data_IF_174255938539
#
_entry.id   IF_174255938539
#
_cell.length_a   1.000
_cell.length_b   1.000
_cell.length_c   1.000
_cell.angle_alpha   90.00
_cell.angle_beta   90.00
_cell.angle_gamma   90.00
#
_symmetry.space_group_name_H-M   'P 1'
#
loop_
_entity.id
_entity.type
_entity.pdbx_description
1 polymer ?
#
# COMPACT_ATOMS: atom_id res chain seq x y z
N UNK A 1 -69.80 -29.02 36.75
CA UNK A 1 -68.42 -28.59 36.51
C UNK A 1 -68.55 -28.76 34.79
N UNK A 2 -68.42 -27.82 33.99
CA UNK A 2 -68.67 -27.80 32.15
C UNK A 2 -66.80 -28.47 32.12
N UNK A 3 -66.92 -29.20 30.97
CA UNK A 3 -65.73 -29.79 30.47
C UNK A 3 -65.96 -28.31 29.15
N UNK A 4 -64.34 -28.17 29.06
CA UNK A 4 -64.49 -27.26 28.26
C UNK A 4 -64.35 -27.53 27.11
N UNK A 5 -65.16 -27.37 25.62
CA UNK A 5 -65.24 -28.05 24.61
C UNK A 5 -63.95 -27.85 23.77
N UNK A 6 -63.71 -29.17 23.04
CA UNK A 6 -62.43 -29.79 22.54
C UNK A 6 -62.06 -28.39 21.02
N UNK A 7 -62.55 -28.00 20.85
CA UNK A 7 -62.88 -26.96 19.74
C UNK A 7 -61.53 -25.61 20.60
N UNK A 8 -62.39 -25.27 21.49
CA UNK A 8 -61.35 -24.12 22.25
C UNK A 8 -60.31 -24.13 22.65
N UNK A 9 -59.95 -25.86 23.08
CA UNK A 9 -58.72 -26.46 22.69
C UNK A 9 -57.53 -26.20 22.00
N UNK A 10 -58.29 -26.47 20.82
CA UNK A 10 -57.31 -26.41 19.73
C UNK A 10 -56.96 -25.16 19.11
N UNK A 11 -58.14 -24.18 19.28
CA UNK A 11 -58.03 -23.00 19.05
C UNK A 11 -57.35 -22.26 19.48
N UNK A 12 -56.53 -22.51 21.09
CA UNK A 12 -55.57 -21.86 21.97
C UNK A 12 -53.97 -22.43 21.32
N UNK A 13 -53.65 -24.09 21.12
CA UNK A 13 -53.05 -24.40 20.11
C UNK A 13 -52.57 -23.54 19.25
N UNK A 14 -53.30 -23.11 18.35
CA UNK A 14 -53.08 -22.99 17.26
C UNK A 14 -52.68 -21.17 17.08
N UNK A 15 -53.30 -20.68 18.56
CA UNK A 15 -52.53 -18.96 18.93
C UNK A 15 -50.81 -19.18 19.07
N UNK A 16 -51.06 -20.54 20.02
CA UNK A 16 -49.45 -20.52 20.52
C UNK A 16 -48.44 -21.13 19.37
N UNK A 17 -49.19 -21.46 18.45
CA UNK A 17 -47.95 -22.51 17.31
C UNK A 17 -47.77 -20.72 17.11
N UNK A 18 -48.94 -19.95 16.00
CA UNK A 18 -48.73 -18.53 15.31
C UNK A 18 -47.65 -17.84 15.72
N UNK A 19 -47.67 -17.72 17.75
CA UNK A 19 -46.69 -17.24 18.45
C UNK A 19 -45.43 -17.08 18.42
N UNK A 20 -45.21 -18.78 18.34
CA UNK A 20 -43.68 -19.04 17.97
C UNK A 20 -43.58 -19.00 17.03
N UNK A 21 -44.20 -19.41 15.95
CA UNK A 21 -43.62 -19.10 14.47
C UNK A 21 -42.90 -17.24 14.37
N UNK A 22 -44.42 -16.34 14.65
CA UNK A 22 -43.70 -14.92 15.02
C UNK A 22 -42.14 -14.29 15.40
N UNK A 23 -42.11 -15.50 16.69
CA UNK A 23 -41.06 -15.24 17.30
C UNK A 23 -39.79 -15.35 16.62
N UNK A 24 -40.23 -16.65 15.70
CA UNK A 24 -39.01 -17.49 14.71
C UNK A 24 -38.39 -16.35 13.50
N UNK A 25 -40.02 -15.46 12.95
CA UNK A 25 -39.44 -14.71 11.84
C UNK A 25 -38.62 -13.42 12.42
N UNK A 26 -38.93 -13.14 13.42
CA UNK A 26 -38.28 -11.74 14.66
C UNK A 26 -36.51 -12.20 14.44
N UNK A 27 -36.75 -13.57 15.11
CA UNK A 27 -35.06 -13.70 14.96
C UNK A 27 -33.95 -13.70 13.87
N UNK A 28 -35.09 -14.08 12.51
CA UNK A 28 -34.22 -14.04 11.59
C UNK A 28 -34.07 -13.05 10.77
N UNK A 29 -34.67 -11.41 11.41
CA UNK A 29 -34.85 -10.24 11.47
C UNK A 29 -33.74 -9.31 11.56
N UNK A 30 -32.42 -9.32 12.11
CA UNK A 30 -31.14 -9.12 12.12
C UNK A 30 -30.06 -9.93 11.46
N UNK A 31 -30.43 -9.79 10.23
CA UNK A 31 -29.07 -9.48 9.38
C UNK A 31 -28.81 -8.15 9.38
N UNK A 32 -27.87 -8.25 10.51
CA UNK A 32 -26.59 -7.33 10.49
C UNK A 32 -25.75 -7.90 9.32
N UNK A 33 -26.06 -7.04 8.41
CA UNK A 33 -25.34 -7.05 7.33
C UNK A 33 -23.82 -6.16 7.73
N UNK A 34 -23.50 -7.05 8.56
CA UNK A 34 -21.84 -6.43 7.96
C UNK A 34 -21.58 -7.18 6.70
N UNK A 35 -21.91 -6.51 5.78
CA UNK A 35 -21.48 -6.33 4.56
C UNK A 35 -19.96 -6.15 4.48
N UNK A 36 -19.17 -6.73 4.51
CA UNK A 36 -17.86 -7.08 4.69
C UNK A 36 -17.21 -5.92 4.43
N UNK A 37 -17.22 -4.71 5.35
CA UNK A 37 -16.96 -3.30 5.15
C UNK A 37 -15.14 -3.61 4.59
N UNK A 38 -15.32 -3.31 3.19
CA UNK A 38 -14.22 -2.55 2.77
C UNK A 38 -12.95 -2.09 3.58
N UNK A 39 -11.83 -2.79 3.78
CA UNK A 39 -11.08 -2.27 4.42
C UNK A 39 -10.05 -1.05 3.83
N UNK A 40 -9.89 0.11 4.75
CA UNK A 40 -9.27 1.35 4.38
C UNK A 40 -9.08 2.01 5.23
N UNK A 41 -8.26 3.25 4.57
CA UNK A 41 -7.69 4.14 5.60
C UNK A 41 -8.22 4.99 6.08
N UNK A 42 -9.75 5.74 5.03
CA UNK A 42 -10.74 6.59 5.32
C UNK A 42 -11.55 6.29 4.08
N UNK A 43 -12.40 6.71 4.33
CA UNK A 43 -13.31 7.37 2.92
C UNK A 43 -12.88 7.56 1.50
N UNK A 44 -13.52 6.87 0.74
CA UNK A 44 -13.11 7.09 -0.98
C UNK A 44 -11.18 7.00 -0.37
N UNK A 45 -11.00 6.10 0.17
CA UNK A 45 -9.51 5.83 0.04
C UNK A 45 -9.30 4.06 -0.93
N UNK A 46 -8.45 3.99 -1.33
CA UNK A 46 -7.48 2.87 -1.58
C UNK A 46 -8.10 1.58 -1.09
N UNK A 47 -8.76 0.82 -1.18
CA UNK A 47 -9.45 -0.43 -0.64
C UNK A 47 -7.97 -1.44 -0.45
N UNK A 48 -8.37 -2.14 0.76
CA UNK A 48 -7.58 -3.30 1.18
C UNK A 48 -7.99 -4.21 1.56
N UNK A 49 -7.28 -5.32 0.53
CA UNK A 49 -7.81 -6.49 0.42
C UNK A 49 -6.89 -8.11 0.30
N UNK A 50 -6.93 -8.84 0.66
CA UNK A 50 -6.19 -9.94 0.59
C UNK A 50 -4.97 -9.88 -0.96
N UNK A 51 -4.00 -10.16 -0.58
CA UNK A 51 -2.84 -10.92 0.10
C UNK A 51 -2.34 -9.77 1.29
N UNK A 52 -2.82 -8.47 1.35
CA UNK A 52 -2.56 -7.09 2.30
C UNK A 52 -3.28 -7.23 3.67
N UNK A 53 -2.84 -7.06 4.55
CA UNK A 53 -3.11 -7.20 6.13
C UNK A 53 -3.23 -5.78 6.48
N UNK A 54 -4.43 -4.66 7.04
CA UNK A 54 -4.26 -3.85 7.88
C UNK A 54 -3.69 -3.94 9.04
N UNK A 55 -2.64 -3.44 9.60
CA UNK A 55 -2.62 -3.68 10.93
C UNK A 55 -2.89 -2.53 11.68
N UNK A 56 -3.47 -2.51 13.53
CA UNK A 56 -3.95 -1.32 13.93
C UNK A 56 -2.47 -1.45 15.09
N UNK A 57 -1.53 -0.57 14.67
CA UNK A 57 -0.25 -0.15 14.88
C UNK A 57 0.97 -0.87 14.08
N UNK A 58 1.86 -1.10 14.73
CA UNK A 58 3.53 -1.73 14.45
C UNK A 58 3.71 -3.12 14.88
N UNK A 59 3.06 -3.57 15.29
CA UNK A 59 3.74 -4.93 16.38
C UNK A 59 2.83 -6.37 15.60
N UNK A 60 1.34 -6.37 14.82
CA UNK A 60 0.94 -7.14 14.88
C UNK A 60 0.80 -7.48 13.48
N UNK A 61 2.12 -8.10 12.41
CA UNK A 61 2.23 -8.28 11.49
C UNK A 61 2.08 -9.64 10.92
N UNK A 62 0.78 -10.55 11.14
CA UNK A 62 0.80 -11.79 11.38
C UNK A 62 1.31 -12.25 9.78
N UNK A 63 2.85 -12.97 9.04
CA UNK A 63 2.83 -13.67 8.51
C UNK A 63 1.75 -14.76 7.38
N UNK A 64 1.54 -15.16 6.54
CA UNK A 64 2.26 -14.62 5.37
C UNK A 64 1.41 -13.04 4.75
N UNK A 65 2.14 -12.09 4.33
CA UNK A 65 1.23 -11.16 3.98
C UNK A 65 2.38 -9.71 4.01
N UNK A 66 1.73 -8.31 3.09
CA UNK A 66 2.20 -7.36 3.06
C UNK A 66 1.33 -6.49 3.99
N UNK A 67 2.32 -5.98 5.66
CA UNK A 67 1.16 -5.07 6.21
C UNK A 67 1.62 -3.45 5.66
N UNK A 68 -0.20 -3.29 5.80
CA UNK A 68 0.35 -1.68 5.67
C UNK A 68 -0.81 -1.32 7.23
N UNK A 69 -0.37 0.06 7.24
CA UNK A 69 -1.04 0.92 8.31
C UNK A 69 -1.58 2.09 7.72
N UNK A 70 -2.71 2.78 8.39
CA UNK A 70 -2.64 4.15 8.68
C UNK A 70 -2.25 5.17 9.11
N UNK A 71 -1.69 6.04 8.10
CA UNK A 71 -1.20 7.27 9.02
C UNK A 71 -2.73 8.10 9.72
N UNK A 72 -2.29 9.28 10.63
CA UNK A 72 -3.89 10.01 11.67
C UNK A 72 -4.29 10.89 9.84
N UNK A 73 -3.20 11.17 8.58
CA UNK A 73 -3.80 12.07 7.86
C UNK A 73 -4.58 10.96 6.55
N UNK A 74 -5.25 9.80 7.39
CA UNK A 74 -5.91 8.58 6.14
C UNK A 74 -5.04 8.43 5.27
N UNK A 75 -3.46 8.63 5.26
CA UNK A 75 -2.41 7.87 4.42
C UNK A 75 -2.54 6.15 4.56
N UNK A 76 -2.49 5.48 3.64
CA UNK A 76 -1.98 4.11 3.18
C UNK A 76 -0.88 4.11 3.21
N UNK A 77 0.42 3.45 4.18
CA UNK A 77 1.49 3.00 3.99
C UNK A 77 1.79 1.62 4.36
N UNK A 78 2.90 1.02 3.04
CA UNK A 78 3.27 -0.11 3.10
C UNK A 78 4.65 -0.47 4.17
N UNK A 79 4.19 -1.11 5.13
CA UNK A 79 5.51 -1.81 6.05
C UNK A 79 6.33 -3.04 5.19
N UNK A 80 7.49 -2.42 5.13
CA UNK A 80 8.42 -3.58 4.99
C UNK A 80 9.43 -3.75 6.03
N UNK A 81 10.73 -4.62 6.44
CA UNK A 81 11.12 -5.05 7.33
C UNK A 81 11.74 -3.39 8.09
N UNK A 82 12.54 -2.96 6.89
CA UNK A 82 13.33 -1.89 7.49
C UNK A 82 12.75 -0.44 6.64
N UNK A 83 11.95 -0.60 5.72
CA UNK A 83 11.29 0.57 5.18
C UNK A 83 9.89 0.50 5.04
N UNK A 84 9.51 1.85 4.84
CA UNK A 84 8.01 2.44 5.00
C UNK A 84 7.81 2.87 3.70
N UNK A 85 6.91 2.78 2.76
CA UNK A 85 6.11 3.62 1.20
C UNK A 85 5.11 4.24 1.92
N UNK A 86 4.59 5.41 0.82
CA UNK A 86 3.42 5.62 0.58
C UNK A 86 2.57 4.77 -0.38
N UNK A 87 1.31 4.24 -0.19
CA UNK A 87 0.74 3.22 -1.19
C UNK A 87 -0.24 4.40 -2.11
N UNK A 88 0.37 4.58 -3.49
CA UNK A 88 -0.53 5.43 -4.50
C UNK A 88 -1.56 4.76 -4.54
N UNK A 89 -1.47 3.62 -5.20
CA UNK A 89 -2.48 2.63 -5.63
C UNK A 89 -2.19 0.94 -5.42
N UNK A 90 -3.77 0.26 -5.24
CA UNK A 90 -3.07 -1.04 -5.53
C UNK A 90 -4.04 -1.68 -6.63
N UNK A 91 -3.76 -2.00 -7.80
CA UNK A 91 -4.15 -3.15 -8.73
C UNK A 91 -4.23 -4.26 -8.61
N UNK A 92 -5.26 -4.62 -8.20
CA UNK A 92 -5.39 -6.43 -7.17
C UNK A 92 -5.29 -7.22 -8.80
N UNK A 93 -5.85 -6.89 -10.18
CA UNK A 93 -5.86 -7.70 -11.51
C UNK A 93 -4.36 -7.89 -12.02
N UNK A 94 -3.47 -7.08 -12.08
CA UNK A 94 -2.21 -6.83 -12.32
C UNK A 94 -1.33 -7.68 -11.30
N UNK A 95 -1.65 -7.52 -9.71
CA UNK A 95 -1.45 -7.90 -8.74
C UNK A 95 0.01 -6.95 -8.55
N UNK A 96 -0.18 -5.50 -8.77
CA UNK A 96 0.48 -4.36 -8.53
C UNK A 96 0.22 -3.21 -7.33
N UNK A 97 1.27 -3.04 -6.31
CA UNK A 97 1.05 -1.85 -5.30
C UNK A 97 2.03 -0.76 -6.05
N UNK A 98 1.65 0.02 -6.34
CA UNK A 98 2.52 1.21 -6.99
C UNK A 98 2.58 2.16 -5.45
N UNK A 99 3.65 2.84 -5.49
CA UNK A 99 4.50 3.32 -3.67
C UNK A 99 5.14 4.36 -4.74
N UNK A 100 5.12 5.16 -3.54
CA UNK A 100 6.41 6.46 -3.18
C UNK A 100 7.16 6.65 -1.99
N UNK A 101 8.16 7.50 -2.33
CA UNK A 101 8.72 7.72 -0.66
C UNK A 101 8.08 9.22 -0.37
N UNK A 102 7.44 9.11 1.22
CA UNK A 102 7.02 10.03 0.95
C UNK A 102 7.60 11.36 1.66
N UNK A 103 9.01 11.52 1.65
CA UNK A 103 9.81 12.69 1.53
C UNK A 103 10.28 12.80 0.19
N UNK A 104 9.82 12.83 -1.10
CA UNK A 104 10.17 12.45 -2.15
C UNK A 104 11.40 12.74 -2.78
N UNK A 105 12.26 12.14 -1.84
CA UNK A 105 13.78 11.96 -2.28
C UNK A 105 13.95 10.12 -2.12
N UNK A 106 13.49 9.59 -3.19
CA UNK A 106 13.29 8.35 -3.34
C UNK A 106 14.96 7.75 -4.19
N UNK A 107 15.70 8.20 -4.45
CA UNK A 107 17.55 7.94 -4.61
C UNK A 107 18.20 8.34 -3.33
N UNK A 108 18.08 9.21 -2.65
CA UNK A 108 18.22 8.92 -1.09
C UNK A 108 17.70 8.09 -0.19
N UNK A 109 16.58 7.19 -0.65
CA UNK A 109 16.20 6.66 0.22
C UNK A 109 16.65 5.35 -0.41
N UNK A 110 16.89 4.50 -1.26
CA UNK A 110 17.39 3.42 -1.30
C UNK A 110 18.79 3.77 -1.66
N UNK A 111 19.42 4.51 -1.18
CA UNK A 111 21.44 4.26 -1.46
C UNK A 111 21.07 4.34 -0.23
N UNK A 112 20.28 4.48 0.98
CA UNK A 112 20.73 4.52 2.30
C UNK A 112 20.11 3.13 3.02
N UNK A 113 19.38 2.44 1.76
CA UNK A 113 19.09 1.42 2.71
C UNK A 113 18.89 0.53 1.28
N UNK A 114 19.41 0.30 -0.02
CA UNK A 114 20.02 -0.76 -0.92
C UNK A 114 19.80 -2.25 -0.52
N UNK A 115 20.66 -2.46 0.34
CA UNK A 115 20.81 -3.90 0.99
C UNK A 115 19.14 -4.64 1.60
N UNK A 116 18.53 -3.62 2.01
CA UNK A 116 16.91 -3.51 2.33
C UNK A 116 16.53 -4.89 1.50
N UNK A 117 16.56 -4.86 0.07
CA UNK A 117 16.22 -5.12 -0.75
C UNK A 117 16.21 -6.56 -1.68
N UNK A 118 17.60 -6.91 -1.22
CA UNK A 118 18.55 -8.28 -1.50
C UNK A 118 17.33 -9.38 -1.38
N UNK A 119 16.66 -9.58 -0.44
CA UNK A 119 15.50 -10.75 -0.56
C UNK A 119 14.56 -10.38 -1.20
N UNK A 120 14.18 -9.78 -2.07
CA UNK A 120 12.46 -9.67 -2.73
C UNK A 120 13.21 -9.86 -3.96
N UNK A 121 14.67 -10.77 -4.63
CA UNK A 121 14.72 -11.41 -6.75
C UNK A 121 14.13 -10.51 -6.88
N UNK A 122 14.03 -9.00 -7.00
CA UNK A 122 14.00 -8.29 -8.45
C UNK A 122 15.03 -8.55 -9.30
N UNK A 123 15.17 -8.09 -10.35
CA UNK A 123 15.57 -7.92 -11.58
C UNK A 123 15.90 -6.49 -11.51
N UNK A 124 17.35 -6.30 -10.88
CA UNK A 124 17.68 -5.04 -10.94
C UNK A 124 18.59 -4.20 -12.23
N UNK A 125 18.45 -2.87 -11.89
CA UNK A 125 18.91 -2.05 -12.62
C UNK A 125 20.15 -1.35 -12.38
N UNK A 126 21.52 -1.14 -13.21
CA UNK A 126 22.38 -0.67 -12.54
C UNK A 126 22.13 1.15 -12.47
N UNK A 127 22.64 1.49 -11.56
CA UNK A 127 22.15 2.56 -11.17
C UNK A 127 23.75 3.37 -11.11
N UNK A 128 23.41 5.29 -10.89
CA UNK A 128 25.08 5.56 -10.60
C UNK A 128 24.07 6.62 -9.54
N UNK A 129 24.29 7.11 -8.72
CA UNK A 129 24.38 7.77 -7.52
C UNK A 129 25.19 9.09 -7.78
N UNK A 130 24.63 9.94 -7.61
CA UNK A 130 25.49 11.42 -7.67
C UNK A 130 25.01 12.40 -6.52
N UNK A 131 25.79 13.03 -5.52
CA UNK A 131 25.57 14.11 -4.59
C UNK A 131 25.65 15.28 -5.22
N UNK A 132 24.53 15.85 -5.67
CA UNK A 132 24.19 16.89 -6.11
C UNK A 132 24.21 18.72 -5.35
N UNK A 133 24.60 18.13 -3.89
CA UNK A 133 24.12 18.98 -3.30
C UNK A 133 25.02 20.95 -3.16
N UNK A 134 25.72 20.58 -4.13
CA UNK A 134 26.32 21.89 -4.34
C UNK A 134 25.62 22.64 -5.43
N UNK A 135 24.84 22.58 -6.30
CA UNK A 135 24.31 22.81 -7.22
C UNK A 135 23.39 24.22 -7.06
N UNK A 136 22.59 24.05 -6.22
CA UNK A 136 21.84 25.84 -5.67
C UNK A 136 20.95 25.72 -6.40
N UNK A 137 20.60 24.62 -7.60
CA UNK A 137 19.65 24.75 -8.32
C UNK A 137 18.35 23.97 -8.13
N UNK A 138 17.20 24.02 -8.53
CA UNK A 138 16.17 22.76 -8.63
C UNK A 138 16.06 21.56 -9.16
N UNK A 139 16.72 21.87 -10.44
CA UNK A 139 17.08 21.12 -11.47
C UNK A 139 18.30 21.14 -12.27
N UNK A 140 18.64 19.57 -13.35
CA UNK A 140 19.93 20.02 -13.86
C UNK A 140 19.28 21.02 -15.33
N UNK A 141 19.93 21.47 -15.94
CA UNK A 141 19.78 22.20 -16.88
C UNK A 141 19.26 21.29 -17.90
N UNK A 142 19.66 19.91 -18.05
CA UNK A 142 19.13 19.41 -19.72
C UNK A 142 18.13 18.23 -19.20
N UNK A 143 17.00 18.39 -18.16
CA UNK A 143 16.51 17.79 -17.63
C UNK A 143 15.16 18.04 -18.50
N UNK A 144 14.19 17.09 -18.94
CA UNK A 144 12.74 17.18 -19.47
C UNK A 144 11.87 16.09 -18.60
N UNK A 145 11.05 17.24 -17.85
CA UNK A 145 9.66 16.71 -17.26
C UNK A 145 9.60 17.01 -16.13
N UNK A 146 8.48 16.16 -15.12
CA UNK A 146 8.42 15.91 -13.81
C UNK A 146 9.97 15.23 -13.15
N UNK A 147 10.46 15.67 -12.68
CA UNK A 147 11.84 15.39 -11.67
C UNK A 147 11.64 15.75 -10.51
N UNK A 148 12.75 14.96 -9.67
CA UNK A 148 12.85 15.07 -8.80
C UNK A 148 13.47 16.93 -8.40
N UNK A 149 12.91 17.66 -7.09
CA UNK A 149 13.46 18.49 -6.98
C UNK A 149 15.14 18.98 -6.09
N UNK A 150 15.97 18.77 -6.74
CA UNK A 150 17.51 19.02 -6.07
C UNK A 150 17.59 20.05 -4.77
N UNK A 151 16.92 21.00 -4.48
CA UNK A 151 17.06 21.32 -2.98
C UNK A 151 16.48 20.49 -1.78
N UNK A 152 15.28 19.78 -2.32
CA UNK A 152 14.78 19.07 -1.00
C UNK A 152 15.41 17.36 -1.25
N UNK A 153 15.96 17.70 -2.47
CA UNK A 153 16.51 16.03 -2.38
C UNK A 153 18.02 15.92 -3.54
N UNK A 154 18.87 16.24 -2.53
CA UNK A 154 20.37 16.34 -3.63
C UNK A 154 20.71 15.17 -3.78
N UNK A 155 20.27 13.86 -4.12
CA UNK A 155 20.93 13.03 -4.43
C UNK A 155 20.48 12.64 -5.72
N UNK A 156 21.49 12.47 -6.50
CA UNK A 156 20.49 12.01 -8.24
C UNK A 156 21.14 10.74 -8.81
N UNK A 157 20.23 9.88 -9.15
CA UNK A 157 20.14 8.73 -9.57
C UNK A 157 20.07 8.80 -11.14
N UNK A 158 21.21 7.99 -12.01
CA UNK A 158 21.00 7.89 -13.49
C UNK A 158 21.45 6.75 -13.81
N UNK A 159 21.03 5.92 -15.13
CA UNK A 159 21.19 4.71 -15.53
C UNK A 159 22.95 4.78 -15.53
N UNK A 160 23.36 3.58 -14.94
CA UNK A 160 24.86 3.56 -14.92
C UNK A 160 25.71 3.62 -16.19
N UNK A 161 24.75 3.46 -17.57
CA UNK A 161 25.02 3.86 -19.02
C UNK A 161 25.26 5.51 -19.31
N UNK A 162 24.32 6.18 -18.89
CA UNK A 162 24.03 7.55 -19.01
C UNK A 162 25.30 8.48 -18.75
N UNK A 163 25.19 9.59 -19.94
CA UNK A 163 26.29 10.35 -20.48
C UNK A 163 26.39 11.52 -19.25
N UNK A 164 27.54 11.42 -18.64
CA UNK A 164 27.55 12.70 -17.54
C UNK A 164 27.17 14.48 -17.98
N UNK A 165 28.14 13.81 -19.11
CA UNK A 165 27.79 15.41 -19.90
C UNK A 165 26.60 15.39 -20.19
N UNK A 166 25.64 14.84 -21.19
CA UNK A 166 24.20 15.03 -21.70
C UNK A 166 23.43 15.27 -20.43
N UNK A 167 23.78 14.46 -19.34
CA UNK A 167 22.78 15.12 -17.81
C UNK A 167 23.34 16.22 -17.42
N UNK A 168 24.55 16.97 -17.43
CA UNK A 168 24.96 17.87 -16.91
C UNK A 168 25.39 17.54 -15.54
N UNK A 169 25.89 16.50 -15.31
CA UNK A 169 25.85 15.82 -13.57
C UNK A 169 27.58 16.05 -13.70
N UNK A 170 28.58 16.70 -14.67
CA UNK A 170 29.51 17.32 -13.84
C UNK A 170 29.91 18.07 -12.92
N UNK A 171 29.03 18.78 -12.54
CA UNK A 171 29.16 19.75 -11.32
C UNK A 171 28.25 18.64 -9.70
N UNK A 172 28.06 17.71 -10.22
CA UNK A 172 28.00 16.88 -9.30
C UNK A 172 28.68 15.64 -8.97
N UNK A 173 28.86 14.90 -7.93
CA UNK A 173 30.09 14.03 -7.06
C UNK A 173 29.74 13.07 -7.47
N UNK A 174 30.04 11.78 -8.19
CA UNK A 174 29.77 10.29 -7.85
C UNK A 174 29.69 9.61 -6.44
N UNK A 175 28.27 8.96 -6.21
CA UNK A 175 28.79 8.37 -5.11
C UNK A 175 29.28 7.35 -4.79
N UNK A 176 28.19 6.33 -6.03
CA UNK A 176 28.61 4.91 -6.12
C UNK A 176 27.41 4.23 -7.45
N UNK A 177 28.04 3.68 -7.98
CA UNK A 177 27.24 2.08 -8.93
C UNK A 177 26.99 1.32 -7.67
N UNK A 178 25.17 1.22 -8.01
CA UNK A 178 24.67 -0.27 -7.63
C UNK A 178 23.37 -0.93 -8.60
N UNK A 179 23.26 -2.30 -8.51
CA UNK A 179 21.88 -2.20 -9.21
C UNK A 179 21.26 -2.65 -7.87
N UNK A 180 20.35 -1.60 -8.13
CA UNK A 180 18.85 -1.42 -7.54
C UNK A 180 18.01 -2.45 -8.18
N UNK A 181 16.95 -2.44 -7.17
CA UNK A 181 15.56 -2.96 -8.02
C UNK A 181 14.39 -2.22 -8.07
N UNK A 182 14.65 -0.95 -8.66
CA UNK A 182 13.90 0.18 -9.18
C UNK A 182 14.84 0.80 -10.30
N UNK A 183 14.88 1.11 -11.20
CA UNK A 183 15.37 2.27 -12.30
C UNK A 183 15.32 3.49 -11.91
N UNK A 184 16.58 4.32 -12.00
CA UNK A 184 16.37 5.50 -12.22
C UNK A 184 15.51 6.50 -12.42
N UNK A 185 14.97 6.45 -13.67
CA UNK A 185 13.70 6.90 -13.65
C UNK A 185 12.56 7.04 -12.77
N UNK A 186 12.08 5.75 -12.55
CA UNK A 186 11.11 5.55 -11.04
C UNK A 186 11.61 6.82 -9.80
N UNK A 187 13.48 6.38 -9.68
CA UNK A 187 13.67 7.06 -8.51
C UNK A 187 13.42 8.52 -8.59
N UNK A 188 13.69 8.82 -9.68
CA UNK A 188 13.66 10.50 -10.66
C UNK A 188 11.92 11.17 -10.06
N UNK A 189 11.25 9.84 -10.51
CA UNK A 189 10.11 10.57 -10.81
C UNK A 189 8.90 10.13 -9.05
N UNK A 190 10.39 9.97 -8.02
CA UNK A 190 9.31 9.07 -6.98
C UNK A 190 8.11 8.18 -6.42
N UNK A 191 7.81 7.45 -7.82
CA UNK A 191 7.43 6.55 -7.65
C UNK A 191 7.51 5.12 -8.91
N UNK A 192 7.26 3.83 -7.77
CA UNK A 192 7.68 2.55 -8.36
C UNK A 192 6.94 1.55 -7.81
N UNK A 193 6.73 0.31 -8.92
CA UNK A 193 5.56 -0.53 -8.31
C UNK A 193 6.41 -2.17 -7.98
N UNK A 194 5.54 -2.15 -7.04
CA UNK A 194 6.22 -3.88 -6.59
C UNK A 194 4.89 -4.59 -7.35
N UNK A 195 5.37 -5.90 -7.90
CA UNK A 195 4.85 -6.93 -8.25
C UNK A 195 4.50 -8.07 -6.84
N UNK A 196 3.38 -8.45 -6.69
CA UNK A 196 3.35 -10.13 -5.79
C UNK A 196 2.95 -11.24 -6.26
N UNK A 197 3.23 -11.99 -6.08
CA UNK A 197 2.92 -13.61 -6.74
C UNK A 197 1.66 -13.98 -5.53
N UNK A 198 0.57 -15.26 -6.63
CA UNK A 198 -0.29 -15.54 -5.91
C UNK A 198 0.43 -15.81 -3.94
N UNK A 199 -0.38 -15.76 -3.10
CA UNK A 199 0.21 -16.81 -1.99
C UNK A 199 0.02 -18.41 -2.30
N UNK A 200 1.01 -18.87 -1.78
CA UNK A 200 1.19 -20.29 -2.56
C UNK A 200 -0.30 -21.67 -1.04
#
# INVERSE_FOLDING_TARGET
>A
MAKPSLLCLHAYGILITIMLFLKLILIKGSSDHNECRELSCGPNRTPIRFPFQLVKGTHECAHPGFCLYCTQENNTMLLLPTIKFHVINIDYENRQISLKDPKNCLPKYFLNHNNSFNHYYFTGSGVSFFDCSSLGYRHLRNQYGNYQDMISCPIYATDSQASILEWDLTFCSKISDVTAPVSAIEMQQNEFMLTWSKPA
#
